data_IF_374564137952
#
_entry.id   IF_374564137952
#
_cell.length_a   1.000
_cell.length_b   1.000
_cell.length_c   1.000
_cell.angle_alpha   90.00
_cell.angle_beta   90.00
_cell.angle_gamma   90.00
#
_symmetry.space_group_name_H-M   'P 1'
#
loop_
_entity.id
_entity.type
_entity.pdbx_description
1 polymer ?
#
# COMPACT_ATOMS: atom_id res chain seq x y z
N UNK A 1 21.25 -19.85 39.13
CA UNK A 1 21.37 -20.72 38.34
C UNK A 1 20.78 -20.16 36.96
N UNK A 2 22.30 -19.63 36.08
CA UNK A 2 21.29 -19.16 34.96
C UNK A 2 20.93 -20.17 33.64
N UNK A 3 19.09 -20.11 33.45
CA UNK A 3 18.67 -20.86 32.49
C UNK A 3 18.68 -20.39 31.22
N UNK A 4 19.72 -21.42 30.43
CA UNK A 4 20.55 -21.39 29.19
C UNK A 4 19.30 -21.27 28.10
N UNK A 5 19.41 -20.37 27.48
CA UNK A 5 18.64 -19.70 25.87
C UNK A 5 19.33 -20.62 25.09
N UNK A 6 17.99 -21.76 24.64
CA UNK A 6 18.47 -22.57 23.40
C UNK A 6 18.83 -22.30 22.47
N UNK A 7 19.32 -22.57 22.00
CA UNK A 7 20.09 -22.05 20.48
C UNK A 7 18.90 -23.25 19.36
N UNK A 8 17.85 -23.31 19.61
CA UNK A 8 16.90 -24.11 18.33
C UNK A 8 15.71 -23.59 17.41
N UNK A 9 16.23 -21.85 17.49
CA UNK A 9 15.16 -21.42 16.27
C UNK A 9 15.47 -21.23 15.38
N UNK A 10 16.80 -21.94 14.62
CA UNK A 10 17.51 -21.70 13.25
C UNK A 10 16.52 -22.55 12.02
N UNK A 11 16.29 -21.62 11.52
CA UNK A 11 15.60 -22.28 9.89
C UNK A 11 16.30 -23.01 9.21
N UNK A 12 16.25 -24.73 8.98
CA UNK A 12 16.78 -25.42 8.23
C UNK A 12 17.26 -25.29 6.99
N UNK A 13 16.71 -23.85 6.30
CA UNK A 13 17.97 -23.05 5.51
C UNK A 13 18.59 -22.38 5.56
N UNK A 14 18.85 -21.97 6.59
CA UNK A 14 19.91 -20.97 6.81
C UNK A 14 21.39 -21.28 7.15
N UNK A 15 21.78 -22.82 6.79
CA UNK A 15 23.16 -23.36 6.26
C UNK A 15 24.38 -22.78 5.41
N UNK A 16 24.04 -21.58 5.04
CA UNK A 16 24.84 -20.48 3.69
C UNK A 16 24.48 -19.18 3.16
N UNK A 17 23.92 -19.07 4.46
CA UNK A 17 24.07 -17.59 4.15
C UNK A 17 25.02 -16.85 5.61
N UNK A 18 25.83 -16.22 5.33
CA UNK A 18 26.97 -15.14 6.10
C UNK A 18 26.30 -14.27 7.21
N UNK A 19 26.21 -14.10 8.18
CA UNK A 19 25.82 -13.82 9.51
C UNK A 19 26.56 -12.43 9.60
N UNK A 20 27.18 -12.08 8.79
CA UNK A 20 28.25 -10.89 8.83
C UNK A 20 27.71 -9.47 8.28
N UNK A 21 26.89 -10.24 7.12
CA UNK A 21 26.39 -9.13 5.90
C UNK A 21 25.80 -7.94 6.09
N UNK A 22 26.20 -6.68 7.30
CA UNK A 22 25.45 -5.65 7.44
C UNK A 22 25.12 -4.77 6.43
N UNK A 23 25.36 -4.87 5.17
CA UNK A 23 24.68 -3.93 4.03
C UNK A 23 23.57 -3.54 4.41
N UNK A 24 22.84 -4.96 4.21
CA UNK A 24 21.03 -4.92 3.89
C UNK A 24 20.47 -4.15 5.36
N UNK A 25 20.93 -5.00 6.53
CA UNK A 25 20.61 -4.09 7.67
C UNK A 25 20.80 -2.75 8.39
N UNK A 26 21.61 -2.50 7.99
CA UNK A 26 21.72 -0.69 7.45
C UNK A 26 20.91 -0.07 6.74
N UNK A 27 20.26 -0.30 5.64
CA UNK A 27 19.64 -0.11 4.82
C UNK A 27 17.99 -0.31 5.48
N UNK A 28 18.12 -1.64 6.15
CA UNK A 28 16.45 -1.53 6.79
C UNK A 28 16.32 -0.89 8.21
N UNK A 29 17.60 -0.31 8.72
CA UNK A 29 17.52 0.34 10.18
C UNK A 29 17.45 1.48 9.61
N UNK A 30 17.70 2.26 8.38
CA UNK A 30 17.29 3.43 8.25
C UNK A 30 15.57 3.68 7.96
N UNK A 31 15.15 2.89 7.49
CA UNK A 31 13.96 2.34 6.49
C UNK A 31 13.01 2.05 8.05
N UNK A 32 13.55 1.92 9.20
CA UNK A 32 12.83 1.54 10.21
C UNK A 32 12.58 2.80 11.32
N UNK A 33 13.54 3.40 10.86
CA UNK A 33 13.86 4.97 11.29
C UNK A 33 13.09 6.15 10.66
N UNK A 34 12.61 5.75 9.67
CA UNK A 34 11.63 6.89 8.94
C UNK A 34 10.29 7.05 9.11
N UNK A 35 9.45 7.87 9.00
CA UNK A 35 8.31 8.21 9.56
C UNK A 35 7.40 7.50 9.11
N UNK A 36 7.86 7.60 7.22
CA UNK A 36 6.99 6.80 6.38
C UNK A 36 7.12 5.23 6.55
N UNK A 37 6.33 4.45 7.60
CA UNK A 37 6.45 3.08 7.72
C UNK A 37 5.30 2.53 6.97
N UNK A 38 6.26 1.80 5.42
CA UNK A 38 5.29 1.49 4.92
C UNK A 38 6.58 0.09 4.33
N UNK A 39 6.35 -1.24 4.61
CA UNK A 39 7.10 -2.17 5.05
C UNK A 39 7.82 -2.38 3.67
N UNK A 40 9.34 -2.39 3.22
CA UNK A 40 9.77 -2.70 2.29
C UNK A 40 10.30 -4.43 3.16
N UNK A 41 9.69 -5.16 3.03
CA UNK A 41 10.54 -6.46 3.56
C UNK A 41 11.77 -6.94 3.48
N UNK A 42 12.79 -6.86 4.36
CA UNK A 42 14.34 -7.18 4.04
C UNK A 42 14.05 -9.07 4.54
N UNK A 43 15.22 -9.62 4.30
CA UNK A 43 15.62 -10.88 5.01
C UNK A 43 15.17 -11.37 6.23
N UNK A 44 15.54 -10.58 6.98
CA UNK A 44 15.04 -10.82 8.34
C UNK A 44 13.54 -10.76 8.63
N UNK A 45 13.18 -9.93 8.01
CA UNK A 45 11.38 -9.50 8.18
C UNK A 45 10.79 -10.61 7.50
N UNK A 46 11.34 -11.43 6.29
CA UNK A 46 10.86 -13.13 5.84
C UNK A 46 11.30 -13.77 6.70
N UNK A 47 12.31 -13.67 7.66
CA UNK A 47 12.44 -15.14 8.47
C UNK A 47 11.53 -14.78 9.73
N UNK A 48 11.13 -13.65 10.08
CA UNK A 48 10.29 -13.45 11.01
C UNK A 48 9.12 -13.52 10.59
N UNK A 49 8.63 -13.62 9.18
CA UNK A 49 7.28 -13.84 9.45
C UNK A 49 7.18 -15.34 8.76
N UNK A 50 8.17 -15.98 8.81
CA UNK A 50 8.31 -17.93 8.90
C UNK A 50 8.23 -17.91 10.06
N UNK A 51 8.56 -17.77 10.96
CA UNK A 51 8.78 -18.13 12.43
C UNK A 51 7.11 -19.03 13.19
N UNK A 52 7.86 -19.94 13.65
CA UNK A 52 6.51 -20.93 14.32
C UNK A 52 5.68 -20.21 14.88
N UNK A 53 6.35 -18.44 15.82
CA UNK A 53 5.40 -17.96 16.97
C UNK A 53 4.70 -17.25 15.88
N UNK A 54 4.68 -17.08 14.52
CA UNK A 54 3.78 -15.41 14.05
C UNK A 54 2.60 -15.47 14.50
N UNK A 55 1.96 -16.70 14.42
CA UNK A 55 0.50 -16.26 14.90
C UNK A 55 0.13 -16.11 15.79
N UNK A 56 0.60 -16.18 17.32
CA UNK A 56 0.69 -15.82 18.90
C UNK A 56 1.06 -14.25 18.01
N UNK A 57 2.15 -13.98 17.55
CA UNK A 57 2.44 -12.19 17.23
C UNK A 57 1.72 -11.84 17.14
N UNK A 58 0.74 -12.21 16.03
CA UNK A 58 -0.19 -11.49 15.10
C UNK A 58 -1.16 -10.92 15.76
N UNK A 59 -1.53 -12.50 16.74
CA UNK A 59 -2.96 -12.31 17.58
C UNK A 59 -3.06 -10.73 19.24
N UNK A 60 -1.43 -11.32 19.35
CA UNK A 60 -0.97 -9.91 20.19
C UNK A 60 -0.86 -8.74 19.86
N UNK A 61 -0.77 -8.35 18.54
CA UNK A 61 -0.66 -7.18 17.92
C UNK A 61 -1.79 -6.70 17.19
N UNK A 62 -3.24 -7.07 17.39
CA UNK A 62 -4.47 -7.21 17.06
C UNK A 62 -4.78 -5.45 17.60
N UNK A 63 -4.11 -4.94 18.70
CA UNK A 63 -5.27 -3.93 18.90
C UNK A 63 -4.04 -3.10 18.22
N UNK A 64 -2.66 -3.10 18.03
CA UNK A 64 -1.95 -2.07 17.04
C UNK A 64 -1.82 -1.67 15.88
N UNK A 65 -2.70 -2.71 15.20
CA UNK A 65 -3.22 -2.88 13.77
C UNK A 65 -3.87 -1.75 13.01
N UNK A 66 -3.66 -0.75 11.93
CA UNK A 66 -4.35 0.38 11.68
C UNK A 66 -5.77 -0.08 11.37
N UNK A 67 -6.28 -1.54 10.75
CA UNK A 67 -7.60 -1.72 10.43
C UNK A 67 -8.00 -2.16 11.77
N UNK A 68 -7.63 -2.70 12.92
CA UNK A 68 -8.56 -2.27 14.03
C UNK A 68 -8.72 -1.43 14.68
N UNK A 69 -8.01 -0.07 14.46
CA UNK A 69 -8.21 1.40 14.68
C UNK A 69 -9.27 1.71 13.81
N UNK A 70 -9.03 1.29 12.61
CA UNK A 70 -10.32 1.91 11.90
C UNK A 70 -11.88 1.07 11.95
N UNK A 71 -11.90 -0.40 12.15
CA UNK A 71 -13.24 -0.59 12.43
C UNK A 71 -13.64 -0.93 14.12
N UNK A 72 -12.92 0.00 14.86
CA UNK A 72 -13.77 -0.12 16.22
C UNK A 72 -14.63 0.82 16.22
N UNK A 73 -14.59 1.50 15.97
CA UNK A 73 -16.39 2.52 15.77
C UNK A 73 -17.58 1.80 15.36
N UNK A 74 -17.07 0.89 14.36
CA UNK A 74 -18.26 -0.18 13.72
C UNK A 74 -18.41 -1.29 14.50
N UNK A 75 -17.81 -1.41 14.78
CA UNK A 75 -17.74 -2.92 15.78
C UNK A 75 -18.16 -2.27 17.11
N UNK A 76 -18.26 -1.06 17.63
CA UNK A 76 -18.39 -1.04 19.32
C UNK A 76 -19.80 -0.23 18.76
N UNK A 77 -20.74 -0.07 18.02
CA UNK A 77 -22.26 0.03 17.49
C UNK A 77 -22.80 -1.06 17.55
N UNK A 78 -21.78 -2.38 16.46
CA UNK A 78 -22.96 -4.01 16.51
C UNK A 78 -23.08 -4.55 17.87
N UNK A 79 -21.92 -4.12 19.11
CA UNK A 79 -21.84 -4.22 20.23
C UNK A 79 -22.98 -3.74 20.76
N UNK A 80 -23.34 -2.56 21.00
CA UNK A 80 -24.11 -1.90 21.38
C UNK A 80 -25.45 -2.06 21.35
N UNK A 81 -25.80 -2.30 19.72
CA UNK A 81 -26.81 -3.03 19.35
C UNK A 81 -27.16 -4.27 19.86
N UNK A 82 -26.15 -5.06 19.78
CA UNK A 82 -26.51 -7.00 20.38
C UNK A 82 -26.53 -6.73 22.17
N UNK A 83 -25.95 -5.63 22.86
CA UNK A 83 -26.70 -5.83 24.46
C UNK A 83 -28.12 -5.14 24.01
N UNK A 84 -28.50 -4.29 23.58
CA UNK A 84 -29.92 -3.97 23.45
C UNK A 84 -30.47 -4.84 23.35
N UNK A 85 -30.45 -6.47 22.04
CA UNK A 85 -30.91 -6.99 21.53
C UNK A 85 -30.95 -8.33 22.99
N UNK A 86 -30.03 -8.59 23.50
CA UNK A 86 -29.57 -9.21 24.76
C UNK A 86 -30.75 -8.15 25.64
N UNK A 87 -31.22 -7.57 26.04
CA UNK A 87 -32.14 -6.67 27.04
C UNK A 87 -33.47 -6.88 26.26
N UNK A 88 -33.97 -6.77 25.13
CA UNK A 88 -35.12 -6.69 24.79
C UNK A 88 -35.52 -8.32 25.36
N UNK A 89 -34.76 -9.06 24.64
CA UNK A 89 -34.74 -10.76 24.90
C UNK A 89 -34.78 -11.43 26.32
N UNK A 90 -34.51 -10.40 27.33
CA UNK A 90 -34.82 -10.51 28.25
C UNK A 90 -35.98 -10.27 29.24
N UNK A 91 -36.43 -8.80 28.59
CA UNK A 91 -37.57 -8.69 29.12
C UNK A 91 -38.59 -9.03 27.71
N UNK A 92 -38.81 -10.21 27.40
CA UNK A 92 -40.02 -10.60 26.68
C UNK A 92 -40.23 -10.17 25.26
N UNK A 93 -39.84 -8.82 24.78
CA UNK A 93 -40.03 -8.37 23.66
C UNK A 93 -39.49 -9.14 22.20
N UNK A 94 -40.01 -9.74 22.28
CA UNK A 94 -40.06 -10.76 20.54
C UNK A 94 -40.48 -10.35 19.57
N UNK A 95 -41.00 -9.17 19.39
CA UNK A 95 -41.62 -8.94 17.90
C UNK A 95 -40.62 -8.79 16.93
N UNK A 96 -39.35 -8.27 17.42
CA UNK A 96 -38.31 -7.49 16.95
C UNK A 96 -37.62 -9.15 15.99
N UNK A 97 -37.78 -10.57 16.73
CA UNK A 97 -37.39 -11.54 16.09
C UNK A 97 -37.30 -11.38 14.82
N UNK A 98 -36.44 -11.81 13.98
CA UNK A 98 -36.07 -12.36 12.86
C UNK A 98 -35.45 -13.72 13.15
N UNK A 99 -36.43 -14.89 12.35
CA UNK A 99 -35.68 -16.11 11.97
C UNK A 99 -34.30 -16.28 11.21
N UNK A 100 -33.62 -17.46 12.82
CA UNK A 100 -31.85 -17.78 12.19
C UNK A 100 -31.96 -17.79 10.56
N UNK A 101 -32.70 -18.75 9.79
CA UNK A 101 -32.59 -19.30 8.66
C UNK A 101 -32.43 -18.30 7.63
N UNK A 102 -32.97 -16.82 7.90
CA UNK A 102 -32.52 -15.49 6.99
C UNK A 102 -31.29 -15.26 6.96
N UNK A 103 -30.31 -15.32 8.08
CA UNK A 103 -29.09 -15.03 8.03
C UNK A 103 -27.92 -16.18 7.11
N UNK A 104 -28.73 -17.14 7.92
CA UNK A 104 -27.83 -18.48 7.48
C UNK A 104 -28.01 -18.42 5.81
N UNK A 105 -29.38 -18.00 5.33
CA UNK A 105 -29.08 -18.27 3.93
C UNK A 105 -29.00 -16.60 3.07
N UNK A 106 -28.58 -15.66 3.56
CA UNK A 106 -27.84 -14.81 2.87
C UNK A 106 -26.39 -15.07 3.56
N UNK A 107 -25.54 -15.53 3.99
CA UNK A 107 -24.00 -15.66 4.83
C UNK A 107 -23.43 -15.76 3.26
N UNK A 108 -23.71 -17.04 2.21
CA UNK A 108 -23.09 -17.44 1.20
C UNK A 108 -23.15 -16.55 0.25
N UNK A 109 -24.01 -15.50 0.33
CA UNK A 109 -24.29 -14.26 -0.50
C UNK A 109 -23.42 -13.05 0.17
N UNK A 110 -23.25 -12.94 0.92
CA UNK A 110 -22.34 -11.91 1.79
C UNK A 110 -20.82 -12.01 1.64
N UNK A 111 -20.60 -13.80 1.64
CA UNK A 111 -19.67 -14.26 2.03
C UNK A 111 -18.63 -13.93 0.26
N UNK A 112 -19.71 -14.07 -0.96
CA UNK A 112 -18.87 -14.06 -1.71
C UNK A 112 -18.76 -12.66 -2.77
N UNK A 113 -20.20 -11.94 -2.04
CA UNK A 113 -19.52 -10.35 -2.32
C UNK A 113 -18.36 -10.40 -1.86
N UNK A 114 -18.16 -10.54 -0.30
CA UNK A 114 -17.01 -10.00 -0.21
C UNK A 114 -15.38 -10.81 -0.52
N UNK A 115 -15.40 -11.45 -0.84
CA UNK A 115 -14.54 -12.80 -2.03
C UNK A 115 -14.45 -12.11 -2.97
N UNK A 116 -15.10 -11.28 -3.77
CA UNK A 116 -15.03 -10.81 -5.20
C UNK A 116 -14.62 -9.49 -4.66
N UNK A 117 -14.72 -8.78 -4.04
CA UNK A 117 -13.95 -7.56 -3.53
C UNK A 117 -13.60 -7.52 -3.15
N UNK A 118 -12.65 -8.04 -2.74
CA UNK A 118 -11.43 -8.42 -2.01
C UNK A 118 -10.43 -9.00 -2.55
N UNK A 119 -10.59 -9.79 -3.91
CA UNK A 119 -10.14 -10.14 -4.63
C UNK A 119 -10.08 -9.10 -6.44
N UNK A 120 -10.66 -7.81 -6.69
CA UNK A 120 -10.59 -7.20 -7.34
C UNK A 120 -9.90 -6.11 -6.93
N UNK A 121 -9.67 -6.11 -5.19
CA UNK A 121 -9.32 -5.07 -4.83
C UNK A 121 -7.31 -5.59 -4.80
N UNK A 122 -7.19 -6.81 -4.40
CA UNK A 122 -6.11 -7.34 -4.35
C UNK A 122 -5.23 -6.99 -5.81
N UNK A 123 -6.15 -7.24 -7.12
CA UNK A 123 -5.76 -7.30 -8.20
C UNK A 123 -5.11 -6.15 -8.65
N UNK A 124 -5.77 -4.69 -8.32
CA UNK A 124 -5.54 -3.06 -8.30
C UNK A 124 -3.76 -3.23 -7.64
N UNK A 125 -4.06 -3.52 -6.71
CA UNK A 125 -2.76 -3.89 -5.63
C UNK A 125 -1.54 -4.41 -6.15
N UNK A 126 -1.68 -5.41 -6.78
CA UNK A 126 -0.88 -6.26 -7.46
C UNK A 126 -0.10 -5.79 -8.76
N UNK A 127 -1.10 -4.83 -9.88
CA UNK A 127 -1.59 -4.03 -11.04
C UNK A 127 -0.55 -2.50 -10.93
N UNK A 128 -0.68 -2.27 -9.21
CA UNK A 128 0.07 -1.01 -8.91
C UNK A 128 1.80 -1.27 -8.46
N UNK A 129 1.50 -2.22 -7.91
CA UNK A 129 2.98 -2.79 -7.28
C UNK A 129 3.52 -3.60 -8.92
N UNK A 130 3.11 -3.78 -10.07
CA UNK A 130 4.03 -4.15 -11.64
C UNK A 130 4.03 -2.66 -12.11
N UNK A 131 3.03 -2.20 -11.98
CA UNK A 131 3.62 -0.53 -12.59
C UNK A 131 4.51 0.08 -12.45
N UNK A 132 4.85 0.46 -11.03
CA UNK A 132 6.01 0.70 -10.35
C UNK A 132 7.01 0.15 -10.14
N UNK A 133 7.22 -1.29 -10.28
CA UNK A 133 8.36 -2.48 -10.58
C UNK A 133 8.90 -1.77 -12.17
N UNK A 134 8.05 -1.63 -13.29
CA UNK A 134 8.51 -1.19 -14.50
C UNK A 134 9.26 0.40 -14.53
N UNK A 135 8.66 1.13 -14.01
CA UNK A 135 9.52 2.27 -13.79
C UNK A 135 10.84 2.09 -13.09
N UNK A 136 10.90 1.36 -12.16
CA UNK A 136 12.20 1.16 -12.07
C UNK A 136 13.28 0.92 -12.98
N UNK A 137 13.08 -0.39 -13.47
CA UNK A 137 14.08 -0.90 -15.09
C UNK A 137 14.14 0.38 -15.53
N UNK A 138 12.64 1.22 -16.28
CA UNK A 138 13.14 2.35 -17.15
C UNK A 138 13.57 3.26 -15.92
N UNK A 139 14.07 3.72 -15.13
CA UNK A 139 14.83 4.94 -14.03
C UNK A 139 16.48 4.40 -14.45
N UNK A 140 16.62 2.86 -14.63
CA UNK A 140 17.84 2.04 -14.88
C UNK A 140 18.50 2.34 -16.07
N UNK A 141 17.70 2.16 -17.38
CA UNK A 141 17.43 2.13 -18.80
C UNK A 141 17.72 3.78 -18.93
N UNK A 142 17.32 4.42 -18.73
CA UNK A 142 17.31 5.98 -18.78
C UNK A 142 18.80 6.22 -18.52
N UNK A 143 19.08 5.93 -16.99
CA UNK A 143 20.46 6.27 -16.79
C UNK A 143 21.30 5.34 -17.52
N UNK A 144 21.51 5.10 -17.91
CA UNK A 144 22.56 4.04 -18.50
C UNK A 144 22.71 4.42 -20.08
N UNK A 145 21.43 5.20 -20.37
CA UNK A 145 21.34 5.19 -21.96
C UNK A 145 22.17 6.82 -21.93
N UNK A 146 21.43 7.62 -20.94
CA UNK A 146 22.70 9.10 -20.04
C UNK A 146 23.78 8.91 -20.16
N UNK A 147 24.45 7.97 -19.49
CA UNK A 147 25.72 7.73 -19.63
C UNK A 147 26.60 7.12 -20.31
N UNK A 148 25.51 5.98 -21.84
CA UNK A 148 26.02 5.88 -22.62
C UNK A 148 26.34 6.85 -24.14
N UNK A 149 25.31 7.53 -24.17
CA UNK A 149 25.43 8.25 -25.67
C UNK A 149 25.45 9.54 -25.62
N UNK A 150 25.19 10.34 -24.34
CA UNK A 150 26.05 11.76 -24.36
C UNK A 150 27.56 12.33 -25.07
N UNK A 151 27.72 13.12 -25.50
CA UNK A 151 28.98 12.97 -25.55
C UNK A 151 30.11 13.47 -24.44
N UNK A 152 30.92 12.88 -24.81
CA UNK A 152 32.03 13.19 -23.75
C UNK A 152 32.69 14.39 -23.58
N UNK A 153 31.57 15.44 -24.39
CA UNK A 153 31.98 17.05 -24.31
C UNK A 153 31.62 17.72 -22.63
N UNK A 154 32.29 18.86 -22.63
CA UNK A 154 31.73 19.88 -21.33
C UNK A 154 30.04 19.71 -21.24
N UNK A 155 29.97 20.15 -22.55
CA UNK A 155 28.37 20.47 -22.60
C UNK A 155 27.44 18.97 -22.92
N UNK A 156 28.27 18.00 -23.42
CA UNK A 156 27.20 16.77 -23.23
C UNK A 156 27.74 16.09 -21.87
N UNK A 157 28.46 16.60 -21.61
CA UNK A 157 28.81 16.19 -19.57
C UNK A 157 27.67 16.52 -18.62
N UNK A 158 27.29 18.34 -18.87
CA UNK A 158 26.40 19.24 -18.13
C UNK A 158 24.86 18.56 -18.40
N UNK A 159 24.93 18.32 -20.12
CA UNK A 159 23.85 17.67 -20.01
C UNK A 159 23.15 16.19 -19.47
N UNK A 160 24.11 15.40 -19.28
CA UNK A 160 23.99 14.28 -19.02
C UNK A 160 24.15 14.12 -17.73
N UNK A 161 24.53 15.07 -16.97
CA UNK A 161 24.18 15.01 -15.08
C UNK A 161 22.86 15.77 -14.90
N UNK A 162 22.64 16.73 -16.16
CA UNK A 162 21.15 17.11 -15.40
C UNK A 162 20.11 16.08 -16.09
N UNK A 163 20.15 15.04 -17.14
CA UNK A 163 19.59 14.69 -17.36
C UNK A 163 19.07 13.38 -15.94
N UNK A 164 20.53 13.43 -15.69
CA UNK A 164 20.44 11.62 -14.48
C UNK A 164 19.60 12.69 -13.22
N UNK A 165 19.66 13.96 -12.76
CA UNK A 165 18.84 14.41 -11.99
C UNK A 165 17.60 14.54 -12.30
N UNK A 166 17.15 14.85 -13.07
CA UNK A 166 15.93 14.72 -13.63
C UNK A 166 15.07 12.94 -13.33
N UNK A 167 16.27 11.95 -13.83
CA UNK A 167 15.64 10.49 -13.73
C UNK A 167 15.64 10.04 -12.29
N UNK A 168 16.47 10.93 -11.80
CA UNK A 168 16.37 10.48 -10.29
C UNK A 168 15.38 11.60 -9.44
N UNK A 169 14.80 12.74 -9.68
CA UNK A 169 13.63 13.28 -9.24
C UNK A 169 12.32 12.92 -9.36
N UNK A 170 12.13 12.25 -10.77
CA UNK A 170 10.96 11.85 -11.27
C UNK A 170 9.92 10.91 -10.43
N UNK A 171 10.72 9.77 -9.50
CA UNK A 171 9.83 8.69 -9.02
C UNK A 171 9.58 9.40 -7.59
N UNK A 172 10.26 10.63 -7.05
CA UNK A 172 9.88 11.73 -6.21
C UNK A 172 8.77 12.82 -6.41
N UNK A 173 8.49 12.93 -7.64
CA UNK A 173 7.26 13.92 -7.98
C UNK A 173 6.46 12.59 -8.72
N UNK A 174 5.78 11.32 -8.70
CA UNK A 174 5.53 10.57 -8.81
C UNK A 174 4.92 10.53 -8.13
N UNK A 175 5.41 9.89 -6.74
CA UNK A 175 4.96 9.55 -5.31
C UNK A 175 4.27 11.07 -4.75
N UNK A 176 4.57 12.22 -4.78
CA UNK A 176 3.95 12.98 -4.38
C UNK A 176 2.74 13.34 -5.34
N UNK A 177 2.46 12.94 -6.66
CA UNK A 177 1.60 13.42 -7.62
C UNK A 177 0.37 12.19 -7.15
N UNK A 178 0.54 11.20 -6.77
CA UNK A 178 -0.44 10.13 -6.35
C UNK A 178 -0.55 9.84 -4.94
N UNK A 179 0.27 10.97 -4.30
CA UNK A 179 -0.21 10.94 -2.82
C UNK A 179 -1.05 12.18 -2.65
N UNK A 180 -1.15 13.18 -3.15
CA UNK A 180 -1.91 14.67 -3.50
C UNK A 180 -3.50 14.13 -3.89
N UNK A 181 -4.40 14.71 -2.76
CA UNK A 181 -5.48 14.87 -3.29
C UNK A 181 -5.68 15.88 -4.37
N UNK A 182 -6.89 16.17 -4.57
CA UNK A 182 -7.52 17.32 -5.65
C UNK A 182 -7.22 18.60 -5.30
N UNK A 183 -6.27 19.21 -6.01
CA UNK A 183 -5.66 20.29 -5.60
C UNK A 183 -4.53 21.38 -4.95
N UNK A 184 -3.24 19.20 -4.70
CA UNK A 184 -2.10 20.05 -4.26
C UNK A 184 -1.62 18.59 -3.62
N UNK A 185 0.20 18.87 -3.65
CA UNK A 185 0.09 17.62 -2.67
C UNK A 185 0.13 18.52 -0.88
N UNK A 186 -0.65 17.80 -0.41
CA UNK A 186 -0.69 18.24 1.47
C UNK A 186 1.53 18.42 1.81
N UNK A 187 2.50 17.99 0.71
CA UNK A 187 3.60 18.11 0.67
C UNK A 187 4.27 18.38 0.13
N UNK A 188 3.88 19.73 -0.39
CA UNK A 188 4.87 20.73 -0.84
C UNK A 188 6.50 20.84 -0.89
N UNK A 189 6.51 21.03 0.46
CA UNK A 189 7.54 21.45 1.63
C UNK A 189 8.09 19.98 1.73
N UNK A 190 7.76 19.15 1.26
CA UNK A 190 8.21 17.40 1.63
C UNK A 190 9.22 17.11 0.76
N UNK A 191 8.54 17.74 -0.60
CA UNK A 191 8.60 17.39 -1.53
C UNK A 191 10.16 18.54 -1.90
N UNK A 192 10.23 19.50 -1.77
CA UNK A 192 11.20 20.37 -1.95
C UNK A 192 12.63 20.16 -1.48
N UNK A 193 12.18 19.69 -0.01
CA UNK A 193 13.34 19.47 0.83
C UNK A 193 13.79 17.89 0.20
N UNK A 194 12.83 17.17 0.35
CA UNK A 194 13.53 15.35 -0.50
C UNK A 194 14.53 15.82 -1.99
N UNK A 195 13.72 16.79 -3.06
CA UNK A 195 14.77 17.72 -4.28
C UNK A 195 15.55 18.04 -3.80
N UNK A 196 15.59 18.88 -3.22
CA UNK A 196 17.25 19.68 -2.77
C UNK A 196 18.29 19.53 -2.99
N UNK A 197 18.07 18.34 -2.51
CA UNK A 197 19.65 17.35 -3.06
C UNK A 197 20.04 16.90 -4.11
N UNK A 198 18.85 17.10 -5.38
CA UNK A 198 18.92 16.62 -6.40
C UNK A 198 18.87 17.61 -7.44
N UNK A 199 17.65 18.26 -7.66
CA UNK A 199 17.74 19.54 -8.53
C UNK A 199 18.02 21.19 -7.38
N UNK A 200 18.13 22.15 -8.55
CA UNK A 200 19.10 23.39 -8.62
C UNK A 200 17.03 23.61 -7.79
N UNK A 201 17.61 25.07 -7.61
CA UNK A 201 16.74 25.84 -6.20
C UNK A 201 15.33 26.49 -8.20
N UNK A 202 15.87 26.42 -8.82
CA UNK A 202 15.22 27.20 -10.15
C UNK A 202 14.68 25.90 -10.76
N UNK A 203 15.18 24.53 -10.90
CA UNK A 203 13.92 23.63 -11.23
C UNK A 203 13.51 23.01 -10.33
N UNK A 204 13.40 23.37 -9.16
CA UNK A 204 12.58 23.29 -8.30
C UNK A 204 10.79 24.09 -8.44
N UNK A 205 11.72 25.13 -8.36
CA UNK A 205 10.75 25.95 -8.23
C UNK A 205 10.27 26.02 -9.50
N UNK A 206 10.51 25.64 -10.52
CA UNK A 206 9.91 25.39 -12.34
C UNK A 206 8.63 24.16 -12.08
N UNK A 207 9.40 22.84 -11.34
CA UNK A 207 8.22 21.89 -10.97
C UNK A 207 7.32 22.06 -10.66
N UNK A 208 7.13 22.66 -9.23
CA UNK A 208 6.60 22.95 -8.50
C UNK A 208 5.55 24.12 -8.79
N UNK A 209 5.66 24.94 -9.65
CA UNK A 209 4.64 25.18 -10.34
C UNK A 209 3.97 24.76 -11.49
N UNK A 210 4.27 23.84 -11.59
CA UNK A 210 3.73 23.05 -13.27
C UNK A 210 2.43 21.67 -12.33
N UNK A 211 1.17 22.02 -12.80
CA UNK A 211 0.00 21.33 -12.70
C UNK A 211 0.07 19.59 -12.69
N UNK A 212 1.20 19.54 -13.37
CA UNK A 212 1.75 17.92 -13.77
C UNK A 212 2.95 17.50 -13.81
N UNK A 213 3.18 17.89 -12.07
CA UNK A 213 4.87 17.40 -11.78
C UNK A 213 5.67 16.12 -12.74
N UNK A 214 5.16 15.08 -12.96
CA UNK A 214 5.76 13.89 -13.27
C UNK A 214 5.93 14.39 -15.10
N UNK A 215 5.16 14.98 -15.53
CA UNK A 215 5.24 15.02 -17.08
C UNK A 215 6.01 16.53 -17.12
N UNK A 216 5.98 17.05 -16.64
CA UNK A 216 6.81 18.13 -16.79
C UNK A 216 8.35 17.78 -16.77
N UNK A 217 8.93 17.00 -15.26
CA UNK A 217 10.51 16.33 -15.51
C UNK A 217 10.83 15.57 -16.96
N UNK A 218 9.60 14.59 -17.42
CA UNK A 218 9.44 13.66 -18.41
C UNK A 218 10.06 14.86 -19.77
N UNK A 219 9.21 16.43 -19.94
CA UNK A 219 9.42 16.96 -21.23
C UNK A 219 10.69 18.09 -20.49
N UNK A 220 11.18 18.11 -19.76
CA UNK A 220 12.39 18.32 -19.63
C UNK A 220 13.72 17.26 -19.72
N UNK A 221 13.51 15.84 -19.46
CA UNK A 221 14.09 15.33 -20.25
C UNK A 221 14.83 15.39 -21.35
N UNK A 222 13.00 15.04 -22.21
CA UNK A 222 13.36 15.28 -23.79
C UNK A 222 13.70 16.22 -24.25
N UNK A 223 13.88 17.73 -23.71
CA UNK A 223 14.64 18.55 -24.05
C UNK A 223 15.83 18.56 -23.95
N UNK A 224 16.19 18.05 -23.27
CA UNK A 224 18.07 17.36 -22.62
C UNK A 224 18.28 16.85 -23.47
N UNK A 225 17.43 15.32 -24.34
CA UNK A 225 17.89 15.09 -24.95
C UNK A 225 18.26 15.23 -26.55
N UNK A 226 17.61 16.82 -27.10
CA UNK A 226 17.55 17.31 -27.97
C UNK A 226 18.60 17.72 -28.22
N UNK A 227 19.03 18.58 -26.96
CA UNK A 227 20.07 19.53 -26.70
C UNK A 227 21.11 18.95 -26.92
N UNK A 228 21.75 17.39 -26.56
CA UNK A 228 22.49 16.73 -26.53
C UNK A 228 23.16 16.54 -28.05
N UNK A 229 22.59 16.77 -28.72
CA UNK A 229 22.94 16.45 -30.01
C UNK A 229 23.33 14.86 -30.78
N UNK A 230 22.45 14.00 -29.87
CA UNK A 230 22.44 12.79 -29.98
C UNK A 230 22.30 12.02 -31.44
N UNK A 231 23.10 11.05 -31.83
CA UNK A 231 22.53 10.05 -33.14
C UNK A 231 21.23 9.85 -33.41
N UNK A 232 20.40 9.71 -34.23
CA UNK A 232 19.31 9.80 -34.41
C UNK A 232 18.51 8.86 -33.79
N UNK A 233 19.15 7.41 -34.09
CA UNK A 233 19.09 6.03 -33.29
C UNK A 233 19.00 6.08 -31.98
N UNK A 234 20.03 6.88 -31.03
CA UNK A 234 20.14 7.02 -29.67
C UNK A 234 18.73 7.87 -29.18
N UNK A 235 18.59 9.25 -30.10
CA UNK A 235 17.96 10.03 -29.39
C UNK A 235 16.14 9.43 -29.55
N UNK A 236 16.13 8.76 -30.43
CA UNK A 236 14.79 7.63 -30.66
C UNK A 236 14.75 6.50 -30.08
N UNK A 237 15.59 5.65 -29.56
CA UNK A 237 15.30 5.13 -28.00
C UNK A 237 15.65 5.69 -26.67
N UNK A 238 15.71 7.02 -26.83
CA UNK A 238 16.09 7.97 -25.26
C UNK A 238 14.26 7.77 -25.47
N UNK A 239 13.77 8.67 -26.94
CA UNK A 239 12.10 8.71 -26.67
C UNK A 239 11.59 7.92 -26.31
N UNK A 240 11.35 6.98 -26.77
CA UNK A 240 10.89 5.66 -26.22
C UNK A 240 11.15 5.05 -24.73
N UNK A 241 11.81 5.53 -24.20
CA UNK A 241 12.78 5.17 -22.72
C UNK A 241 11.04 6.26 -22.12
N UNK A 242 11.35 7.43 -22.38
CA UNK A 242 10.60 8.66 -21.64
C UNK A 242 9.35 8.04 -21.97
N UNK A 243 8.80 7.75 -23.19
CA UNK A 243 7.72 7.46 -23.59
C UNK A 243 7.23 6.41 -22.23
N UNK A 244 8.04 5.29 -21.92
CA UNK A 244 7.69 4.01 -21.18
C UNK A 244 7.47 4.78 -19.55
N UNK A 245 7.92 6.52 -19.15
CA UNK A 245 7.73 6.45 -18.16
C UNK A 245 6.39 7.13 -18.31
N UNK A 246 5.87 7.71 -19.83
CA UNK A 246 4.25 8.08 -19.65
C UNK A 246 3.22 6.96 -19.18
N UNK A 247 3.83 5.62 -19.34
CA UNK A 247 2.90 4.76 -19.51
C UNK A 247 3.09 4.33 -18.21
N UNK A 248 3.67 4.73 -17.27
CA UNK A 248 3.73 4.46 -15.50
C UNK A 248 3.02 5.69 -15.17
N UNK A 249 2.75 6.80 -15.89
CA UNK A 249 2.11 7.62 -14.87
C UNK A 249 0.89 7.54 -15.37
N UNK A 250 0.31 7.09 -16.58
CA UNK A 250 -1.41 6.77 -17.06
C UNK A 250 -1.47 5.65 -16.10
N UNK A 251 -0.65 5.02 -16.25
CA UNK A 251 -1.02 3.44 -15.08
C UNK A 251 -1.73 3.41 -13.82
N UNK A 252 -0.96 4.54 -13.10
CA UNK A 252 -0.78 4.92 -11.74
C UNK A 252 -1.92 5.32 -11.85
N UNK A 253 -2.42 6.54 -12.47
CA UNK A 253 -3.24 7.46 -12.74
C UNK A 253 -4.86 6.92 -13.20
N UNK A 254 -4.80 5.90 -13.74
CA UNK A 254 -5.79 5.10 -13.74
C UNK A 254 -6.05 4.44 -12.50
N UNK A 255 -5.49 3.60 -12.32
CA UNK A 255 -5.66 3.01 -10.68
C UNK A 255 -6.00 3.76 -9.78
N UNK A 256 -5.69 5.43 -9.42
CA UNK A 256 -6.02 6.30 -8.67
C UNK A 256 -7.26 6.47 -8.97
N UNK A 257 -7.77 7.17 -9.99
CA UNK A 257 -9.13 7.68 -10.32
C UNK A 257 -10.13 6.99 -10.87
N UNK A 258 -9.75 5.48 -11.09
CA UNK A 258 -10.58 4.55 -11.46
C UNK A 258 -10.90 3.27 -10.34
N UNK A 259 -12.12 3.85 -9.58
CA UNK A 259 -11.88 2.80 -8.47
C UNK A 259 -12.86 1.45 -8.96
N UNK A 260 -13.34 0.93 -8.23
CA UNK A 260 -13.99 -0.50 -7.80
C UNK A 260 -15.74 0.47 -8.15
N UNK A 261 -16.54 -0.19 -9.07
CA UNK A 261 -17.76 0.24 -9.42
C UNK A 261 -18.30 0.82 -7.93
N UNK A 262 -18.77 2.27 -7.79
CA UNK A 262 -19.39 2.44 -6.28
C UNK A 262 -20.76 1.65 -6.02
N UNK A 263 -21.26 1.25 -6.88
CA UNK A 263 -22.97 0.70 -7.00
C UNK A 263 -22.29 -1.00 -5.93
N UNK A 264 -21.36 -1.34 -6.79
CA UNK A 264 -20.74 -2.79 -5.99
C UNK A 264 -20.53 -2.85 -4.65
N UNK A 265 -19.74 -1.43 -4.59
CA UNK A 265 -19.12 -1.09 -3.00
C UNK A 265 -20.09 -0.71 -2.00
N UNK A 266 -20.82 -0.06 -2.59
CA UNK A 266 -22.13 0.62 -1.77
C UNK A 266 -22.81 -0.47 -1.40
N UNK A 267 -23.59 -1.65 -2.19
CA UNK A 267 -24.52 -2.68 -2.10
C UNK A 267 -23.87 -3.68 -1.17
N UNK A 268 -22.57 -3.91 -0.92
CA UNK A 268 -21.60 -4.88 -0.33
C UNK A 268 -21.85 -4.45 1.06
N UNK A 269 -21.43 -3.06 0.53
CA UNK A 269 -20.94 -2.25 1.95
C UNK A 269 -22.68 -2.36 3.37
N UNK A 270 -23.62 -2.14 2.26
CA UNK A 270 -24.93 -2.02 2.82
C UNK A 270 -25.31 -3.46 3.32
N UNK A 271 -24.90 -4.13 2.62
CA UNK A 271 -25.79 -5.57 2.65
C UNK A 271 -25.35 -6.48 4.01
N UNK A 272 -23.83 -5.82 4.27
CA UNK A 272 -22.76 -6.38 5.17
C UNK A 272 -23.06 -5.53 6.47
N UNK A 273 -23.58 -4.11 6.36
CA UNK A 273 -23.92 -4.21 7.99
C UNK A 273 -25.54 -4.20 7.96
N UNK A 274 -26.28 -4.49 7.23
CA UNK A 274 -27.78 -4.68 7.63
C UNK A 274 -27.47 -6.35 8.15
N UNK A 275 -26.51 -7.01 7.60
CA UNK A 275 -26.77 -8.45 8.08
C UNK A 275 -26.43 -8.15 9.36
N UNK A 276 -25.54 -7.76 9.78
CA UNK A 276 -24.30 -7.59 11.00
C UNK A 276 -25.30 -6.86 12.24
N UNK A 277 -26.62 -5.58 11.68
CA UNK A 277 -27.10 -5.25 12.65
C UNK A 277 -28.35 -6.06 13.00
N UNK A 278 -28.81 -6.96 11.82
CA UNK A 278 -30.04 -7.82 12.49
C UNK A 278 -29.90 -9.24 12.92
N UNK A 279 -28.50 -9.51 13.10
CA UNK A 279 -27.95 -10.85 13.42
C UNK A 279 -28.10 -11.11 15.09
N UNK A 280 -28.06 -10.26 16.11
CA UNK A 280 -27.95 -10.09 17.07
C UNK A 280 -29.19 -10.52 18.04
N UNK A 281 -30.43 -9.68 16.96
CA UNK A 281 -31.59 -9.83 17.56
C UNK A 281 -32.16 -11.79 17.54
N UNK A 282 -31.56 -12.05 16.25
CA UNK A 282 -32.12 -13.25 15.87
C UNK A 282 -31.27 -14.57 16.97
N UNK A 283 -29.56 -14.27 17.31
CA UNK A 283 -28.82 -14.97 18.08
C UNK A 283 -29.53 -14.85 19.18
N UNK A 284 -29.54 -14.01 19.92
CA UNK A 284 -30.36 -14.11 21.02
C UNK A 284 -31.31 -14.64 21.32
N UNK A 285 -32.13 -15.18 20.77
CA UNK A 285 -33.24 -15.84 21.00
C UNK A 285 -32.70 -17.36 20.83
N UNK A 286 -31.87 -17.32 19.59
CA UNK A 286 -31.61 -19.17 19.61
C UNK A 286 -30.59 -19.68 20.62
N UNK A 287 -29.95 -19.07 21.13
CA UNK A 287 -29.02 -19.19 22.50
C UNK A 287 -29.83 -19.24 23.64
N UNK A 288 -30.90 -18.76 23.64
CA UNK A 288 -31.74 -18.57 25.21
C UNK A 288 -32.61 -20.16 24.57
N UNK A 289 -33.03 -20.40 23.44
CA UNK A 289 -33.67 -21.57 23.45
C UNK A 289 -33.19 -22.71 23.73
N UNK A 290 -31.73 -22.35 23.28
CA UNK A 290 -30.39 -23.62 22.98
C UNK A 290 -29.93 -23.77 24.53
N UNK A 291 -30.70 -23.10 25.59
CA UNK A 291 -30.59 -23.36 27.37
C UNK A 291 -28.63 -22.57 27.21
N UNK A 292 -28.74 -21.70 26.73
CA UNK A 292 -27.55 -21.17 27.09
C UNK A 292 -28.10 -19.53 27.85
N UNK A 293 -27.35 -18.91 28.36
CA UNK A 293 -27.52 -17.47 29.09
C UNK A 293 -27.45 -16.46 27.93
N UNK A 294 -28.23 -15.36 27.49
CA UNK A 294 -28.13 -14.82 26.62
C UNK A 294 -26.89 -13.75 26.27
N UNK A 295 -26.36 -13.64 27.19
CA UNK A 295 -25.01 -12.81 27.51
C UNK A 295 -23.84 -13.70 26.30
N UNK A 296 -23.94 -14.53 26.08
CA UNK A 296 -23.58 -15.44 25.25
C UNK A 296 -23.73 -14.84 23.68
N UNK A 297 -24.37 -13.97 23.25
CA UNK A 297 -24.54 -13.86 22.55
C UNK A 297 -23.94 -12.42 21.84
N UNK A 298 -22.91 -12.20 22.85
CA UNK A 298 -22.03 -10.85 22.78
C UNK A 298 -21.15 -11.02 22.16
N UNK A 299 -19.87 -12.02 23.11
CA UNK A 299 -18.70 -12.99 22.16
C UNK A 299 -18.91 -13.04 20.80
N UNK A 300 -19.78 -13.63 20.31
CA UNK A 300 -19.86 -14.30 19.02
C UNK A 300 -19.95 -13.06 17.85
N UNK A 301 -21.25 -11.92 18.41
CA UNK A 301 -21.35 -11.12 17.28
C UNK A 301 -19.77 -10.08 17.74
N UNK A 302 -19.33 -10.13 18.76
CA UNK A 302 -18.12 -9.10 18.57
C UNK A 302 -16.91 -10.12 17.96
N UNK A 303 -16.91 -11.40 17.76
CA UNK A 303 -16.25 -11.94 16.93
C UNK A 303 -16.56 -11.92 15.22
N UNK A 304 -17.86 -12.22 15.35
CA UNK A 304 -18.07 -12.11 13.62
C UNK A 304 -18.34 -11.05 12.99
N UNK A 305 -18.29 -9.91 13.62
CA UNK A 305 -18.41 -8.28 13.62
C UNK A 305 -16.86 -8.21 13.23
N UNK A 306 -16.06 -8.23 14.12
CA UNK A 306 -14.61 -7.81 14.10
C UNK A 306 -13.68 -8.75 12.79
N UNK A 307 -14.15 -9.93 12.23
CA UNK A 307 -14.10 -10.75 10.91
C UNK A 307 -14.52 -10.39 9.69
N UNK A 308 -15.76 -10.09 9.74
CA UNK A 308 -16.49 -9.17 8.74
C UNK A 308 -15.87 -8.36 8.14
N UNK A 309 -15.69 -7.35 8.94
CA UNK A 309 -15.88 -5.68 8.83
C UNK A 309 -13.73 -5.55 8.69
N UNK A 310 -13.17 -6.39 9.54
CA UNK A 310 -11.76 -6.71 8.87
C UNK A 310 -11.69 -6.67 7.88
N UNK A 311 -11.87 -7.68 6.95
CA UNK A 311 -11.85 -8.49 5.89
C UNK A 311 -12.33 -7.15 4.90
N UNK A 312 -13.19 -6.39 4.88
CA UNK A 312 -13.67 -5.33 4.12
C UNK A 312 -12.69 -4.23 4.57
N UNK A 313 -12.65 -3.74 5.76
CA UNK A 313 -11.40 -2.58 5.67
C UNK A 313 -10.42 -2.88 4.89
N UNK A 314 -9.50 -4.62 4.90
CA UNK A 314 -8.34 -4.61 3.88
C UNK A 314 -8.76 -4.54 2.48
N UNK A 315 -9.64 -4.57 2.02
CA UNK A 315 -9.89 -4.99 0.73
C UNK A 315 -10.02 -3.30 0.46
N UNK A 316 -10.63 -2.45 1.19
CA UNK A 316 -11.04 -1.13 0.92
C UNK A 316 -9.05 -0.55 1.35
N UNK A 317 -8.50 -0.79 1.97
CA UNK A 317 -6.77 -0.75 1.68
C UNK A 317 -6.34 -0.98 0.59
N UNK A 318 -6.39 -2.36 -0.04
CA UNK A 318 -6.37 -2.86 -1.00
C UNK A 318 -6.85 -2.32 -2.67
N UNK A 319 -7.82 -1.30 -2.12
CA UNK A 319 -8.31 -0.53 -3.16
C UNK A 319 -7.96 0.38 -3.80
N UNK A 320 -7.14 1.22 -2.63
CA UNK A 320 -6.29 2.18 -2.74
C UNK A 320 -4.67 2.11 -2.53
N UNK A 321 -4.04 1.44 -3.38
CA UNK A 321 -2.38 0.87 -3.14
C UNK A 321 -1.33 2.08 -2.79
N UNK A 322 -1.56 2.98 -3.52
CA UNK A 322 -0.72 3.93 -3.15
C UNK A 322 -0.64 4.83 -1.84
N UNK A 323 -1.32 4.32 -0.97
CA UNK A 323 -1.25 4.68 0.76
C UNK A 323 -0.89 3.79 1.55
N UNK A 324 -0.82 2.23 0.81
CA UNK A 324 0.27 1.22 1.53
C UNK A 324 1.18 0.54 1.02
N UNK A 325 1.41 1.24 -0.46
CA UNK A 325 2.70 1.06 -1.08
C UNK A 325 3.49 1.40 -0.36
N UNK A 326 5.01 1.07 -0.35
CA UNK A 326 6.62 1.74 -0.12
C UNK A 326 6.71 2.48 -1.02
N UNK A 327 6.24 3.60 -1.41
CA UNK A 327 6.24 4.53 -2.49
C UNK A 327 7.98 5.50 -2.20
N UNK A 328 8.17 5.71 -0.66
CA UNK A 328 9.04 6.40 -0.24
C UNK A 328 10.87 5.68 -0.81
N UNK A 329 10.88 4.23 0.05
CA UNK A 329 11.71 3.08 -0.17
C UNK A 329 11.84 2.98 -1.43
N UNK A 330 10.62 2.69 -2.64
CA UNK A 330 10.60 2.63 -4.12
C UNK A 330 11.61 3.91 -4.24
N UNK A 331 11.24 4.92 -4.59
CA UNK A 331 11.85 6.30 -5.19
C UNK A 331 13.51 6.58 -4.68
N UNK A 332 13.94 6.24 -3.33
CA UNK A 332 14.91 5.97 -3.28
C UNK A 332 15.86 5.07 -3.64
N UNK A 333 15.32 3.69 -3.73
CA UNK A 333 15.70 2.51 -4.38
C UNK A 333 16.43 2.88 -6.16
N UNK A 334 15.06 3.80 -6.75
CA UNK A 334 15.35 4.45 -7.89
C UNK A 334 16.66 5.26 -8.04
N UNK A 335 16.76 6.24 -7.07
CA UNK A 335 17.87 7.24 -7.07
C UNK A 335 19.12 6.12 -6.60
N UNK A 336 19.32 5.38 -5.92
CA UNK A 336 20.29 4.55 -5.66
C UNK A 336 20.74 4.28 -6.70
N UNK A 337 19.97 3.56 -7.74
CA UNK A 337 20.52 2.76 -8.86
C UNK A 337 21.08 3.62 -9.91
N UNK A 338 20.53 5.08 -9.88
CA UNK A 338 20.93 6.13 -10.67
C UNK A 338 22.25 6.89 -10.47
N UNK A 339 22.46 6.65 -8.66
CA UNK A 339 23.82 7.35 -8.30
C UNK A 339 24.70 6.30 -8.31
N UNK A 340 24.56 5.24 -8.79
CA UNK A 340 25.58 3.74 -8.69
C UNK A 340 26.36 3.84 -10.40
N UNK A 341 25.66 4.61 -11.63
CA UNK A 341 25.62 5.02 -12.84
C UNK A 341 26.94 6.41 -12.22
N UNK A 342 26.96 7.28 -12.06
CA UNK A 342 27.94 8.47 -11.95
C UNK A 342 29.59 8.24 -12.00
N UNK A 343 30.26 6.95 -11.99
CA UNK A 343 31.00 6.84 -11.84
C UNK A 343 32.19 7.19 -13.17
#
# INVERSE_FOLDING_TARGET
MAAASSETDKCPIDKGLDPNDNSLDAQAERYRASPTRRTVFFYNDWRRARSTNRLWRAMRTIPESQVFGQIVSECSVIVLISIAACLLQLHGLNWLAVNLSFFSMGLPCLSLLIVFRTNSSYARWDDARRILGASLNRSRDAARQAVGWFPKTPQGQILKERMMRYVQAWPYSLKCHLRGGPGGCEDDDNLKETLAGILTPDEITLLLQSSHRPMHIMQCMTEIGREGNLPIPAQINLDQNIAAFSDVVGGCERILRTPIPLSYKRMTDRFLMLWLIGLPFSLAMEVTKAGFSVWMTLPVISLTSFLLLSIEEIATQLEEPFSILPMGPYADTCRNNVDGLFV
#
